data_IF_763044491322
#
_entry.id   IF_763044491322
#
_cell.length_a   1.000
_cell.length_b   1.000
_cell.length_c   1.000
_cell.angle_alpha   90.00
_cell.angle_beta   90.00
_cell.angle_gamma   90.00
#
_symmetry.space_group_name_H-M   'P 1'
#
loop_
_entity.id
_entity.type
_entity.pdbx_description
1 polymer ?
#
# COMPACT_ATOMS: atom_id res chain seq x y z
N UNK A 1 6.75 17.50 -1.13
CA UNK A 1 6.65 16.33 -0.60
C UNK A 1 6.55 15.95 -1.85
N UNK A 2 6.92 14.57 -1.77
CA UNK A 2 7.20 13.69 -3.45
C UNK A 2 5.56 13.00 -3.77
N UNK A 3 5.55 13.16 -5.25
CA UNK A 3 4.01 12.92 -5.94
C UNK A 3 3.33 11.48 -4.84
N UNK A 4 4.10 10.41 -5.21
CA UNK A 4 3.59 9.07 -5.05
C UNK A 4 2.95 9.08 -3.50
N UNK A 5 3.83 9.64 -2.54
CA UNK A 5 3.22 9.51 -1.47
C UNK A 5 1.88 10.13 -0.58
N UNK A 6 1.57 11.17 -1.61
CA UNK A 6 0.04 12.11 -1.97
C UNK A 6 -0.79 11.29 -2.06
N UNK A 7 -0.48 10.36 -3.61
CA UNK A 7 -1.12 9.55 -4.15
C UNK A 7 -1.50 8.08 -3.74
N UNK A 8 -0.29 7.88 -2.93
CA UNK A 8 -0.59 6.39 -1.79
C UNK A 8 -1.81 7.34 -0.57
N UNK A 9 -1.12 8.02 0.14
CA UNK A 9 -2.25 8.50 1.08
C UNK A 9 -3.75 8.55 0.78
N UNK A 10 -4.24 9.02 -0.45
CA UNK A 10 -5.66 9.44 -1.30
C UNK A 10 -5.93 8.22 -1.03
N UNK A 11 -5.13 7.18 -2.12
CA UNK A 11 -5.82 5.71 -2.65
C UNK A 11 -6.37 5.01 -1.41
N UNK A 12 -5.27 4.81 -0.32
CA UNK A 12 -5.66 4.10 0.88
C UNK A 12 -7.02 4.94 1.41
N UNK A 13 -6.88 5.95 2.07
CA UNK A 13 -8.27 7.22 1.95
C UNK A 13 -9.78 6.21 0.99
N UNK A 14 -9.33 6.51 0.00
CA UNK A 14 -10.45 6.05 -1.03
C UNK A 14 -10.57 4.13 -0.69
N UNK A 15 -10.37 3.37 -0.47
CA UNK A 15 -10.30 2.03 -0.43
C UNK A 15 -10.89 1.70 0.88
N UNK A 16 -10.03 2.55 2.53
CA UNK A 16 -10.70 2.16 3.39
C UNK A 16 -12.04 2.76 3.35
N UNK A 17 -11.93 3.99 3.32
CA UNK A 17 -13.70 4.42 2.98
C UNK A 17 -14.97 3.32 1.88
N UNK A 18 -14.36 3.10 1.26
CA UNK A 18 -15.22 1.70 0.12
C UNK A 18 -15.21 0.25 1.14
N UNK A 19 -15.02 0.59 2.08
CA UNK A 19 -14.79 -1.11 3.23
C UNK A 19 -13.86 -2.14 2.62
N UNK A 20 -13.57 -1.94 0.77
CA UNK A 20 -12.52 -3.07 0.55
C UNK A 20 -11.47 -3.28 1.57
N UNK A 21 -10.47 -1.87 1.98
CA UNK A 21 -9.30 -1.94 2.83
C UNK A 21 -9.69 -2.68 3.82
N UNK A 22 -9.23 -3.54 5.15
CA UNK A 22 -9.28 -3.18 6.38
C UNK A 22 -8.00 -2.27 7.21
N UNK A 23 -8.95 -1.43 8.32
CA UNK A 23 -7.98 -0.64 9.06
C UNK A 23 -7.05 -1.53 9.51
N UNK A 24 -6.66 -2.35 9.79
CA UNK A 24 -5.09 -2.84 10.25
C UNK A 24 -3.92 -2.68 9.24
N UNK A 25 -4.57 -2.89 7.72
CA UNK A 25 -3.97 -3.18 6.76
C UNK A 25 -3.82 -1.17 6.20
N UNK A 26 -4.73 -0.16 6.31
CA UNK A 26 -4.47 0.94 6.27
C UNK A 26 -4.06 1.53 6.75
N UNK A 27 -4.15 1.79 8.05
CA UNK A 27 -3.53 2.23 9.01
C UNK A 27 -1.21 1.89 9.09
N UNK A 28 -0.81 0.84 8.81
CA UNK A 28 0.43 1.01 8.04
C UNK A 28 0.76 1.61 7.08
N UNK A 29 -0.26 1.55 6.19
CA UNK A 29 0.20 2.31 4.74
C UNK A 29 -0.22 3.51 4.67
N UNK A 30 -1.06 4.00 5.26
CA UNK A 30 -0.93 5.72 6.07
C UNK A 30 0.33 6.15 6.80
N UNK A 31 0.93 4.81 7.53
CA UNK A 31 2.16 5.43 8.10
C UNK A 31 3.21 5.52 7.02
N UNK A 32 3.18 4.98 5.99
CA UNK A 32 4.21 5.23 5.56
C UNK A 32 4.15 6.79 4.60
N UNK A 33 2.67 6.66 3.88
CA UNK A 33 2.61 7.82 3.50
C UNK A 33 2.53 9.11 3.93
N UNK A 34 2.34 9.15 5.56
CA UNK A 34 2.58 10.28 6.01
C UNK A 34 3.73 10.89 6.95
N UNK A 35 5.03 9.93 5.75
CA UNK A 35 5.97 9.84 7.33
C UNK A 35 7.45 9.80 5.02
N UNK A 36 7.12 10.82 4.69
CA UNK A 36 7.78 10.29 3.11
C UNK A 36 9.62 10.49 3.76
N UNK A 37 10.06 11.56 4.56
CA UNK A 37 10.98 11.70 5.02
C UNK A 37 11.84 10.79 5.59
N UNK A 38 11.31 9.32 5.93
CA UNK A 38 11.88 7.88 6.80
C UNK A 38 11.96 7.48 5.58
N UNK A 39 11.15 7.56 4.15
CA UNK A 39 11.17 6.62 2.77
C UNK A 39 12.18 7.63 1.90
N UNK A 40 12.58 8.62 1.94
CA UNK A 40 13.40 8.93 0.49
C UNK A 40 14.34 8.10 0.56
N UNK A 41 14.70 8.34 -1.25
CA UNK A 41 15.37 7.26 -1.85
C UNK A 41 14.66 5.50 -2.06
N UNK A 42 13.39 5.80 -1.46
CA UNK A 42 12.30 4.46 -1.40
C UNK A 42 11.59 4.55 -2.39
N UNK A 43 11.06 5.65 -3.02
CA UNK A 43 9.51 5.85 -3.85
C UNK A 43 9.47 4.93 -4.54
N UNK A 44 10.39 4.02 -5.51
CA UNK A 44 9.94 2.47 -5.71
C UNK A 44 9.29 1.59 -4.86
N UNK A 45 9.48 1.44 -3.89
CA UNK A 45 8.48 0.92 -2.73
C UNK A 45 7.26 1.14 -2.37
N UNK A 46 7.05 2.44 -2.75
CA UNK A 46 6.21 3.20 -2.47
C UNK A 46 5.13 3.62 -4.10
N UNK A 47 5.89 2.98 -4.68
CA UNK A 47 5.13 2.89 -5.75
C UNK A 47 4.93 1.91 -5.88
N UNK A 48 5.11 0.64 -5.68
CA UNK A 48 4.92 -0.96 -5.72
C UNK A 48 3.57 -0.49 -4.62
N UNK A 49 3.87 0.17 -3.33
CA UNK A 49 2.70 0.16 -2.68
C UNK A 49 1.21 0.58 -2.78
N UNK A 50 1.65 1.57 -3.47
CA UNK A 50 0.56 2.16 -4.38
C UNK A 50 -0.41 1.60 -5.41
N UNK A 51 0.64 0.65 -5.75
CA UNK A 51 -0.14 -0.11 -6.90
C UNK A 51 -0.65 -1.30 -6.33
N UNK A 52 -0.35 -2.01 -5.30
CA UNK A 52 -1.33 -3.10 -4.68
C UNK A 52 -2.48 -2.06 -3.96
N UNK A 53 -2.47 -1.25 -3.62
CA UNK A 53 -3.41 -0.29 -2.94
C UNK A 53 -4.56 -0.21 -3.71
N UNK A 54 -4.00 0.06 -4.89
CA UNK A 54 -5.22 0.53 -5.86
C UNK A 54 -5.81 -0.70 -6.53
N UNK A 55 -4.98 -1.73 -7.15
CA UNK A 55 -5.87 -2.78 -7.23
C UNK A 55 -5.72 -3.66 -6.47
N UNK A 56 -5.78 -3.59 -4.99
CA UNK A 56 -6.75 -4.47 -3.82
C UNK A 56 -8.11 -4.86 -4.34
N UNK A 57 -8.10 -6.15 -4.15
CA UNK A 57 -9.76 -6.78 -4.75
C UNK A 57 -9.98 -7.85 -3.91
N UNK A 58 -10.42 -7.69 -2.86
CA UNK A 58 -11.12 -8.56 -1.90
C UNK A 58 -11.84 -10.12 -2.21
N UNK A 59 -11.78 -9.76 -3.45
CA UNK A 59 -11.94 -11.06 -4.42
C UNK A 59 -11.58 -11.57 -5.64
N UNK A 60 -9.98 -11.23 -5.75
CA UNK A 60 -9.30 -11.45 -6.44
C UNK A 60 -8.74 -12.86 -6.57
N UNK A 61 -9.24 -13.57 -5.64
CA UNK A 61 -8.85 -14.96 -5.01
C UNK A 61 -9.77 -16.16 -5.72
N UNK A 62 -11.25 -15.12 -5.94
CA UNK A 62 -12.54 -15.58 -6.64
C UNK A 62 -11.93 -16.52 -8.34
N UNK A 63 -11.29 -15.56 -9.10
CA UNK A 63 -11.02 -15.85 -10.33
C UNK A 63 -9.46 -16.93 -10.55
N UNK A 64 -10.21 -17.63 -11.66
CA UNK A 64 -8.90 -18.55 -12.39
C UNK A 64 -7.80 -18.27 -12.37
N UNK A 65 -7.33 -16.73 -12.02
CA UNK A 65 -6.11 -16.33 -12.25
C UNK A 65 -6.08 -15.19 -11.86
N UNK A 66 -4.77 -15.24 -10.63
CA UNK A 66 -4.40 -14.02 -9.53
C UNK A 66 -4.03 -12.77 -10.48
N UNK A 67 -5.12 -11.90 -10.66
CA UNK A 67 -5.06 -10.55 -11.55
C UNK A 67 -4.98 -9.71 -10.49
N UNK A 68 -5.09 -9.47 -8.68
CA UNK A 68 -5.02 -8.19 -7.75
C UNK A 68 -4.01 -8.97 -6.77
N UNK A 69 -3.63 -7.96 -6.30
CA UNK A 69 -2.95 -8.30 -5.34
C UNK A 69 -3.72 -8.70 -3.83
N UNK A 70 -3.15 -9.27 -2.94
CA UNK A 70 -3.83 -9.62 -1.81
C UNK A 70 -2.89 -9.05 -0.66
N UNK A 71 -3.46 -9.24 0.86
CA UNK A 71 -3.35 -8.30 2.10
C UNK A 71 -1.46 -9.28 2.21
N UNK A 72 -1.02 -10.54 1.75
CA UNK A 72 0.04 -10.66 1.58
C UNK A 72 1.12 -9.91 1.00
N UNK A 73 0.88 -9.35 -0.09
CA UNK A 73 1.72 -8.77 -1.03
C UNK A 73 1.73 -7.35 -0.22
N UNK A 74 0.96 -6.88 0.10
CA UNK A 74 0.81 -5.33 1.04
C UNK A 74 2.03 -5.58 2.03
N UNK A 75 1.63 -6.73 3.13
CA UNK A 75 2.73 -6.75 4.19
C UNK A 75 3.76 -6.91 3.75
N UNK A 76 4.27 -7.81 2.49
CA UNK A 76 5.50 -7.72 2.34
C UNK A 76 6.40 -6.90 1.96
N UNK A 77 5.43 -5.93 0.58
CA UNK A 77 6.36 -4.60 0.52
C UNK A 77 6.30 -3.58 2.02
N UNK A 78 5.56 -3.70 2.60
CA UNK A 78 5.46 -3.11 3.80
C UNK A 78 6.89 -3.48 5.27
N UNK A 79 6.60 -4.97 5.12
CA UNK A 79 8.06 -5.18 5.19
C UNK A 79 9.27 -4.51 5.18
N UNK A 80 9.07 -4.56 3.91
CA UNK A 80 10.49 -3.91 2.82
C UNK A 80 11.31 -2.60 3.49
N UNK A 81 9.94 -1.80 3.13
CA UNK A 81 10.10 -0.67 3.66
C UNK A 81 11.11 -0.55 5.31
N UNK A 82 9.90 -1.45 5.91
CA UNK A 82 10.37 -1.16 7.64
C UNK A 82 11.83 -1.92 7.56
N UNK A 83 12.40 -3.19 6.69
CA UNK A 83 13.45 -3.02 7.01
C UNK A 83 14.76 -2.52 6.33
N UNK A 84 14.23 -1.70 5.27
CA UNK A 84 15.60 -0.88 5.06
C UNK A 84 15.36 0.54 5.56
N UNK A 85 14.54 0.61 7.07
CA UNK A 85 15.19 1.69 7.75
C UNK A 85 15.84 2.41 8.55
N UNK A 86 16.49 0.93 8.71
CA UNK A 86 17.70 0.76 9.45
C UNK A 86 19.13 0.97 8.96
#
# INVERSE_FOLDING_TARGET
MDQVFQELEAATIEQYEQQDLPQWLADPVLAVARNPEAYQGKEYLVEILLAQVREYDVYAEAGCCKWAYDHEDIKRTLRWLEEERT
#
